data_IF_641260294099
#
_entry.id   IF_641260294099
#
_cell.length_a   1.000
_cell.length_b   1.000
_cell.length_c   1.000
_cell.angle_alpha   90.00
_cell.angle_beta   90.00
_cell.angle_gamma   90.00
#
_symmetry.space_group_name_H-M   'P 1'
#
loop_
_entity.id
_entity.type
_entity.pdbx_description
1 polymer ?
#
# COMPACT_ATOMS: atom_id res chain seq x y z
N UNK A 1 33.70 24.40 15.37
CA UNK A 1 33.26 23.97 13.80
C UNK A 1 34.38 24.28 12.85
N UNK A 2 34.99 23.80 12.34
CA UNK A 2 35.84 23.96 11.56
C UNK A 2 35.17 23.74 9.62
N UNK A 3 35.87 24.66 8.64
CA UNK A 3 35.17 24.59 7.29
C UNK A 3 35.04 23.49 6.97
N UNK A 4 35.89 22.40 7.08
CA UNK A 4 35.55 20.65 6.86
C UNK A 4 34.13 19.91 7.12
N UNK A 5 34.23 20.43 8.10
CA UNK A 5 33.38 19.92 9.49
C UNK A 5 31.24 20.71 9.30
N UNK A 6 31.86 21.86 9.10
CA UNK A 6 30.90 22.04 8.45
C UNK A 6 30.36 21.91 6.93
N UNK A 7 31.06 21.63 5.99
CA UNK A 7 31.00 20.72 4.75
C UNK A 7 30.38 19.42 4.60
N UNK A 8 30.83 18.99 5.92
CA UNK A 8 30.14 17.35 6.03
C UNK A 8 28.61 17.32 7.00
N UNK A 9 28.51 18.75 7.91
CA UNK A 9 27.25 18.29 8.59
C UNK A 9 26.26 18.88 7.38
N UNK A 10 26.50 19.58 6.37
CA UNK A 10 25.50 20.30 5.55
C UNK A 10 24.91 19.04 4.70
N UNK A 11 26.11 18.19 4.44
CA UNK A 11 26.07 16.73 3.22
C UNK A 11 25.02 16.20 4.19
N UNK A 12 25.68 15.84 5.38
CA UNK A 12 25.00 14.79 6.24
C UNK A 12 23.17 15.05 6.51
N UNK A 13 23.08 16.44 7.10
CA UNK A 13 21.33 16.90 6.91
C UNK A 13 20.94 16.87 5.68
N UNK A 14 21.71 17.10 4.13
CA UNK A 14 20.94 16.52 3.47
C UNK A 14 20.80 15.17 3.04
N UNK A 15 21.43 14.54 3.48
CA UNK A 15 21.26 12.75 3.46
C UNK A 15 19.91 12.00 4.47
N UNK A 16 20.19 13.15 5.78
CA UNK A 16 19.14 12.83 6.68
C UNK A 16 17.07 13.08 6.15
N UNK A 17 17.43 14.66 5.21
CA UNK A 17 16.31 14.93 4.70
C UNK A 17 16.00 13.71 3.63
N UNK A 18 16.98 13.31 2.90
CA UNK A 18 16.34 11.93 1.63
C UNK A 18 15.69 10.93 2.56
N UNK A 19 16.80 10.46 3.23
CA UNK A 19 16.35 9.10 4.15
C UNK A 19 14.74 9.38 4.76
N UNK A 20 14.66 10.25 5.67
CA UNK A 20 13.33 10.50 5.91
C UNK A 20 12.12 10.47 4.69
N UNK A 21 12.10 10.98 3.45
CA UNK A 21 11.44 11.06 2.87
C UNK A 21 11.27 9.64 2.17
N UNK A 22 11.85 8.89 2.31
CA UNK A 22 12.24 7.36 1.48
C UNK A 22 11.87 6.70 2.47
N UNK A 23 11.84 7.20 4.21
CA UNK A 23 11.43 6.06 4.74
C UNK A 23 9.89 6.78 5.07
N UNK A 24 9.40 7.48 5.13
CA UNK A 24 7.78 8.09 5.33
C UNK A 24 6.89 7.41 3.79
N UNK A 25 7.82 7.55 2.69
CA UNK A 25 6.94 6.83 0.98
C UNK A 25 6.80 5.16 1.35
N UNK A 26 7.96 4.47 2.17
CA UNK A 26 7.95 3.04 2.37
C UNK A 26 6.75 2.78 3.48
N UNK A 27 6.77 4.02 4.21
CA UNK A 27 5.88 3.16 5.70
C UNK A 27 4.02 3.16 4.96
N UNK A 28 3.99 4.35 3.66
CA UNK A 28 2.45 4.67 3.38
C UNK A 28 2.42 3.74 2.54
N UNK A 29 3.42 2.55 1.83
CA UNK A 29 3.55 1.69 1.30
C UNK A 29 2.88 0.47 2.02
N UNK A 30 3.80 0.32 3.30
CA UNK A 30 3.25 -0.91 3.96
C UNK A 30 1.73 -0.76 4.43
N UNK A 31 1.61 0.11 4.95
CA UNK A 31 0.57 0.51 5.41
C UNK A 31 -0.64 0.36 4.69
N UNK A 32 -0.92 0.85 3.09
CA UNK A 32 -1.39 0.15 1.93
C UNK A 32 -1.43 -1.52 1.74
N UNK A 33 -0.40 -1.69 1.35
CA UNK A 33 -0.31 -3.71 1.55
C UNK A 33 -1.58 -4.21 2.74
N UNK A 34 -1.53 -3.24 4.11
CA UNK A 34 -2.23 -4.09 4.94
C UNK A 34 -3.55 -3.56 5.06
N UNK A 35 -3.90 -2.34 4.51
CA UNK A 35 -5.18 -2.14 4.39
C UNK A 35 -6.42 -2.84 3.22
N UNK A 36 -5.89 -3.71 2.27
CA UNK A 36 -6.07 -4.95 1.57
C UNK A 36 -6.71 -5.96 2.63
N UNK A 37 -8.04 -5.91 2.23
CA UNK A 37 -8.90 -7.35 3.03
C UNK A 37 -9.47 -8.19 1.91
N UNK A 38 -9.43 -9.51 2.30
CA UNK A 38 -9.82 -10.89 1.28
C UNK A 38 -11.63 -10.49 1.31
N UNK A 39 -11.92 -10.44 -0.20
CA UNK A 39 -13.07 -10.68 -0.54
C UNK A 39 -13.64 -12.10 -1.47
N UNK A 40 -14.61 -12.35 -0.94
CA UNK A 40 -15.10 -13.70 -2.15
C UNK A 40 -15.37 -12.96 -2.50
N UNK A 41 -15.41 -13.54 -4.04
CA UNK A 41 -16.63 -13.20 -4.99
C UNK A 41 -16.84 -14.29 -5.69
N UNK A 42 -17.84 -14.04 -6.67
CA UNK A 42 -18.84 -15.11 -7.25
C UNK A 42 -18.71 -14.46 -8.50
N UNK A 43 -17.69 -15.39 -9.61
CA UNK A 43 -17.71 -15.13 -11.18
C UNK A 43 -19.12 -14.89 -11.66
N UNK A 44 -19.77 -16.15 -11.65
CA UNK A 44 -20.92 -15.54 -12.32
C UNK A 44 -22.18 -14.90 -11.99
N UNK A 45 -22.34 -14.22 -10.87
CA UNK A 45 -22.87 -13.31 -10.76
C UNK A 45 -22.64 -11.89 -10.35
N UNK A 46 -21.44 -11.62 -10.27
CA UNK A 46 -20.11 -10.30 -10.47
C UNK A 46 -21.27 -9.42 -9.38
N UNK A 47 -20.77 -10.00 -7.85
CA UNK A 47 -21.85 -9.64 -6.61
C UNK A 47 -21.00 -10.26 -5.94
N UNK A 48 -20.91 -9.32 -4.94
CA UNK A 48 -19.80 -9.77 -2.96
C UNK A 48 -20.80 -9.96 -2.49
N UNK A 49 -22.24 -10.31 -1.66
CA UNK A 49 -23.12 -10.59 -0.98
C UNK A 49 -22.96 -11.80 -0.56
N UNK A 50 -22.56 -12.11 0.98
CA UNK A 50 -22.92 -13.13 1.41
C UNK A 50 -23.73 -14.17 1.28
N UNK A 51 -24.97 -13.60 1.36
CA UNK A 51 -25.80 -14.29 0.64
C UNK A 51 -26.33 -15.05 -0.65
N UNK A 52 -25.56 -14.44 -1.86
CA UNK A 52 -25.49 -14.74 -2.93
C UNK A 52 -24.46 -16.09 -3.00
N UNK A 53 -23.10 -15.57 -2.09
CA UNK A 53 -22.05 -16.52 -2.36
C UNK A 53 -22.13 -17.86 -2.07
N UNK A 54 -23.36 -17.91 -0.95
CA UNK A 54 -23.77 -19.32 -0.37
C UNK A 54 -24.63 -20.39 -1.60
N UNK A 55 -24.92 -19.70 -2.76
CA UNK A 55 -26.12 -20.42 -4.16
C UNK A 55 -24.35 -20.33 -4.72
N UNK A 56 -23.61 -19.60 -4.83
CA UNK A 56 -22.46 -19.93 -6.32
C UNK A 56 -21.82 -21.57 -5.84
N UNK A 57 -21.43 -21.78 -6.91
CA UNK A 57 -20.74 -23.31 -6.68
C UNK A 57 -19.55 -23.50 -6.49
N UNK A 58 -18.58 -23.75 -6.00
CA UNK A 58 -17.24 -23.76 -5.14
C UNK A 58 -16.43 -23.44 -5.98
N UNK A 59 -16.93 -24.10 -7.75
CA UNK A 59 -15.59 -23.85 -8.74
C UNK A 59 -16.10 -22.43 -9.24
N UNK A 60 -16.48 -21.55 -9.08
CA UNK A 60 -16.84 -20.27 -9.40
C UNK A 60 -16.94 -19.00 -8.32
N UNK A 61 -16.41 -19.64 -7.13
CA UNK A 61 -16.08 -18.72 -5.85
C UNK A 61 -14.33 -18.24 -6.08
N UNK A 62 -13.90 -17.25 -6.14
CA UNK A 62 -12.67 -16.47 -6.38
C UNK A 62 -12.73 -15.80 -5.22
N UNK A 63 -11.31 -15.39 -4.70
CA UNK A 63 -10.35 -14.70 -4.13
C UNK A 63 -10.28 -13.51 -4.66
N UNK A 64 -10.65 -11.91 -4.27
CA UNK A 64 -10.29 -10.83 -4.52
C UNK A 64 -9.32 -10.06 -3.51
N UNK A 65 -8.65 -9.32 -3.29
CA UNK A 65 -8.10 -8.39 -2.65
C UNK A 65 -8.46 -7.13 -2.80
N UNK A 66 -8.92 -6.66 -2.01
CA UNK A 66 -9.93 -5.09 -2.02
C UNK A 66 -9.49 -4.09 -1.02
N UNK A 67 -8.89 -2.98 -1.79
CA UNK A 67 -8.79 -1.92 -0.74
C UNK A 67 -9.87 -1.52 0.30
N UNK A 68 -9.83 -1.73 1.00
CA UNK A 68 -11.05 -0.95 1.63
C UNK A 68 -11.22 0.69 1.83
N UNK A 69 -10.34 1.62 1.47
CA UNK A 69 -10.56 2.94 1.65
C UNK A 69 -9.22 3.17 1.05
N UNK A 70 -9.62 4.08 -0.25
CA UNK A 70 -8.06 4.86 -0.93
C UNK A 70 -7.93 6.24 -0.58
N UNK A 71 -8.60 6.67 -0.08
CA UNK A 71 -8.96 8.11 -0.01
C UNK A 71 -7.80 8.27 1.31
N UNK A 72 -7.04 7.23 2.16
CA UNK A 72 -6.37 7.30 3.17
C UNK A 72 -4.70 7.76 2.65
N UNK A 73 -4.93 7.80 1.42
CA UNK A 73 -3.04 7.57 0.73
C UNK A 73 -3.21 9.02 -0.24
N UNK A 74 -2.05 9.88 -0.20
CA UNK A 74 -2.18 10.94 -0.85
C UNK A 74 -1.34 10.41 -1.90
N UNK A 75 -0.64 9.13 -2.40
CA UNK A 75 -0.08 8.53 -3.24
C UNK A 75 -0.05 7.30 -3.19
N UNK A 76 -0.75 6.38 -4.61
CA UNK A 76 -0.69 5.27 -4.51
C UNK A 76 0.89 4.83 -4.45
N UNK A 77 0.97 3.63 -4.05
CA UNK A 77 2.51 2.99 -4.35
C UNK A 77 2.49 2.54 -5.70
N UNK A 78 3.37 2.96 -6.74
CA UNK A 78 3.71 2.82 -8.43
C UNK A 78 4.04 1.09 -8.35
N UNK A 79 2.92 0.70 -9.11
CA UNK A 79 3.34 -0.54 -9.32
C UNK A 79 4.85 -0.29 -9.60
N UNK A 80 5.52 -2.02 -8.76
CA UNK A 80 6.79 -2.22 -9.46
C UNK A 80 6.47 -2.98 -9.91
N UNK A 81 7.30 -2.13 -11.44
CA UNK A 81 7.45 -3.47 -12.99
C UNK A 81 8.23 -4.83 -12.49
#
# INVERSE_FOLDING_TARGET
>A
MNITELIKFDKLKEENELLKNEITELKQQILYKEDFYFQLFCINCEKVDECILSNCSKNTLRKNYVLSDSSKYDKLPSKED
#
